data_IF_855219598320
#
_entry.id   IF_855219598320
#
_cell.length_a   1.000
_cell.length_b   1.000
_cell.length_c   1.000
_cell.angle_alpha   90.00
_cell.angle_beta   90.00
_cell.angle_gamma   90.00
#
_symmetry.space_group_name_H-M   'P 1'
#
loop_
_entity.id
_entity.type
_entity.pdbx_description
1 polymer ?
#
# COMPACT_ATOMS: atom_id res chain seq x y z
N UNK A 1 -3.99 -13.77 -1.84
CA UNK A 1 -5.03 -11.81 -1.89
C UNK A 1 -5.07 -11.41 -3.19
N UNK A 2 -3.69 -11.68 -3.98
CA UNK A 2 -3.42 -10.94 -5.18
C UNK A 2 -4.35 -11.70 -6.66
N UNK A 3 -3.99 -13.12 -6.36
CA UNK A 3 -4.34 -14.41 -7.24
C UNK A 3 -5.99 -14.37 -6.98
N UNK A 4 -7.03 -13.99 -6.11
CA UNK A 4 -8.01 -13.92 -5.57
C UNK A 4 -8.81 -12.08 -6.60
N UNK A 5 -7.60 -11.28 -6.43
CA UNK A 5 -8.19 -10.03 -6.85
C UNK A 5 -8.20 -9.96 -8.83
N UNK A 6 -6.99 -10.79 -9.16
CA UNK A 6 -7.25 -11.07 -10.53
C UNK A 6 -8.37 -11.81 -10.77
N UNK A 7 -8.59 -12.85 -9.90
CA UNK A 7 -9.85 -13.60 -10.24
C UNK A 7 -10.89 -13.36 -10.03
N UNK A 8 -11.41 -11.72 -9.43
CA UNK A 8 -11.77 -10.95 -9.46
C UNK A 8 -12.50 -10.47 -10.30
N UNK A 9 -11.41 -10.29 -11.49
CA UNK A 9 -11.65 -9.12 -12.38
C UNK A 9 -11.10 -8.25 -12.25
N UNK A 10 -10.15 -7.84 -11.34
CA UNK A 10 -9.17 -6.38 -11.06
C UNK A 10 -7.87 -6.28 -12.03
N UNK A 11 -8.24 -5.45 -12.85
CA UNK A 11 -6.68 -5.23 -14.23
C UNK A 11 -5.69 -4.83 -13.09
N UNK A 12 -5.74 -4.11 -11.84
CA UNK A 12 -4.48 -3.25 -11.28
C UNK A 12 -4.80 -4.08 -10.12
N UNK A 13 -3.96 -5.00 -9.50
CA UNK A 13 -3.39 -5.72 -8.00
C UNK A 13 -2.23 -5.19 -7.46
N UNK A 14 -2.00 -4.63 -6.20
CA UNK A 14 -0.77 -4.83 -5.84
C UNK A 14 -1.13 -4.82 -4.09
N UNK A 15 0.34 -5.44 -3.36
CA UNK A 15 0.32 -5.19 -2.30
C UNK A 15 1.46 -4.04 -1.64
N UNK A 16 0.80 -3.33 -0.71
CA UNK A 16 1.63 -2.03 -0.95
C UNK A 16 2.00 -2.42 1.31
N UNK A 17 2.59 -2.13 1.67
CA UNK A 17 3.23 -2.16 3.00
C UNK A 17 3.54 -0.77 3.64
N UNK A 18 3.53 -0.91 4.86
CA UNK A 18 4.01 0.14 5.61
C UNK A 18 5.20 0.98 5.45
N UNK A 19 5.91 0.37 4.83
CA UNK A 19 7.25 0.62 4.46
C UNK A 19 7.58 1.42 3.08
N UNK A 20 6.72 0.87 2.06
CA UNK A 20 6.21 1.57 0.73
C UNK A 20 5.61 2.76 1.18
N UNK A 21 4.75 3.07 1.88
CA UNK A 21 3.95 4.34 2.44
C UNK A 21 4.99 5.14 2.90
N UNK A 22 5.62 4.51 4.05
CA UNK A 22 6.76 5.43 4.67
C UNK A 22 7.65 6.37 3.34
N UNK A 23 8.56 5.57 2.69
CA UNK A 23 9.52 5.80 1.46
C UNK A 23 8.47 6.48 1.04
N UNK A 24 7.40 6.79 0.43
CA UNK A 24 6.42 7.74 -0.77
C UNK A 24 6.16 8.62 -0.29
N UNK A 25 5.36 8.62 1.17
CA UNK A 25 5.10 10.01 1.82
C UNK A 25 5.81 10.55 2.64
N UNK A 26 6.62 9.60 3.70
CA UNK A 26 7.24 10.38 4.81
C UNK A 26 8.82 10.69 4.58
N UNK A 27 8.87 10.23 4.17
CA UNK A 27 10.59 9.79 3.56
C UNK A 27 11.29 11.43 3.75
N UNK A 28 10.76 12.32 3.14
CA UNK A 28 11.29 13.94 3.09
C UNK A 28 10.43 14.31 4.39
N UNK A 29 9.94 13.86 5.43
CA UNK A 29 9.11 14.69 6.36
C UNK A 29 10.02 15.32 7.59
N UNK A 30 10.26 16.11 8.40
CA UNK A 30 11.24 16.68 9.40
C UNK A 30 10.55 16.89 10.50
N UNK A 31 9.10 16.96 10.46
CA UNK A 31 8.13 16.95 11.53
C UNK A 31 7.33 16.14 12.42
N UNK A 32 8.33 15.03 12.61
CA UNK A 32 8.27 13.59 13.20
C UNK A 32 6.78 13.17 12.97
N UNK A 33 5.87 13.12 12.03
CA UNK A 33 4.91 12.52 11.52
C UNK A 33 5.12 11.48 11.06
N UNK A 34 4.60 10.34 11.50
CA UNK A 34 4.98 8.81 10.98
C UNK A 34 3.87 8.15 10.51
N UNK A 35 3.28 7.07 9.91
CA UNK A 35 2.19 5.81 9.58
C UNK A 35 1.90 5.90 11.06
N UNK A 36 0.77 5.80 11.65
CA UNK A 36 0.08 5.23 12.43
C UNK A 36 0.18 3.56 12.65
N UNK A 37 0.04 2.96 11.04
CA UNK A 37 0.07 1.56 11.36
C UNK A 37 0.46 1.13 10.23
N UNK A 38 1.21 -0.11 9.80
CA UNK A 38 2.20 -0.15 8.88
C UNK A 38 1.95 -1.82 8.44
N UNK A 39 0.35 -2.04 8.56
CA UNK A 39 -0.63 -3.22 7.42
C UNK A 39 -0.26 -3.82 6.49
N UNK A 40 -0.01 -4.77 5.93
CA UNK A 40 -0.14 -5.04 4.67
C UNK A 40 -1.49 -4.67 3.75
N UNK A 41 -1.71 -3.82 2.74
CA UNK A 41 -3.00 -3.41 2.67
C UNK A 41 -3.13 -4.07 0.65
N UNK A 42 -3.85 -4.65 0.65
CA UNK A 42 -4.62 -4.94 -0.98
C UNK A 42 -5.10 -3.55 -1.19
N UNK A 43 -4.53 -3.12 -2.71
CA UNK A 43 -5.32 -2.20 -3.44
C UNK A 43 -5.36 -2.85 -4.72
N UNK A 44 -6.52 -2.72 -5.44
CA UNK A 44 -6.87 -3.31 -6.42
C UNK A 44 -8.36 -2.43 -7.06
N UNK A 45 -7.61 -2.33 -8.45
CA UNK A 45 -9.09 -1.50 -9.18
C UNK A 45 -8.77 -1.63 -10.77
N UNK A 46 -10.18 -1.72 -11.10
CA UNK A 46 -10.38 -1.89 -12.45
C UNK A 46 -9.90 -1.48 -13.74
#
# INVERSE_FOLDING_TARGET
MLDLAHKAGFKYAKVVSGDDLTKEYFQERNDGLSLSNSELILVANT
#
